data_IF_617103985764
#
_entry.id   IF_617103985764
#
_cell.length_a   1.000
_cell.length_b   1.000
_cell.length_c   1.000
_cell.angle_alpha   90.00
_cell.angle_beta   90.00
_cell.angle_gamma   90.00
#
_symmetry.space_group_name_H-M   'P 1'
#
loop_
_entity.id
_entity.type
_entity.pdbx_description
1 polymer ?
#
# COMPACT_ATOMS: atom_id res chain seq x y z
N UNK A 1 -22.73 -10.27 49.52
CA UNK A 1 -22.11 -9.81 48.95
C UNK A 1 -22.01 -9.34 47.59
N UNK A 2 -22.20 -7.42 48.39
CA UNK A 2 -22.41 -6.43 47.70
C UNK A 2 -21.33 -5.98 47.74
N UNK A 3 -20.56 -5.74 46.20
CA UNK A 3 -19.22 -4.47 46.48
C UNK A 3 -19.82 -3.02 46.27
N UNK A 4 -19.15 -2.90 47.42
CA UNK A 4 -19.80 -1.07 47.02
C UNK A 4 -18.04 -0.06 46.72
N UNK A 5 -18.63 0.23 45.62
CA UNK A 5 -17.05 0.87 45.39
C UNK A 5 -17.67 2.64 45.81
N UNK A 6 -16.88 2.48 47.13
CA UNK A 6 -16.88 4.02 47.19
C UNK A 6 -15.73 4.83 46.80
N UNK A 7 -16.07 5.61 46.05
CA UNK A 7 -14.92 6.68 45.50
C UNK A 7 -14.87 7.55 46.62
N UNK A 8 -14.08 7.07 47.68
CA UNK A 8 -13.45 8.26 48.29
C UNK A 8 -12.18 9.04 47.83
N UNK A 9 -13.05 10.61 47.73
CA UNK A 9 -11.82 11.71 47.17
C UNK A 9 -11.12 12.28 48.10
N UNK A 10 -10.43 11.51 49.12
CA UNK A 10 -9.54 12.11 50.44
C UNK A 10 -8.61 11.12 50.91
N UNK A 11 -7.49 10.79 50.06
CA UNK A 11 -6.42 10.45 49.84
C UNK A 11 -5.47 11.14 48.79
N UNK A 12 -4.52 11.93 48.71
CA UNK A 12 -3.56 12.25 47.83
C UNK A 12 -2.40 11.11 47.91
N UNK A 13 -2.73 9.99 46.98
CA UNK A 13 -1.78 9.01 46.77
C UNK A 13 -1.05 9.97 45.50
N UNK A 14 0.26 10.73 45.56
CA UNK A 14 1.34 10.78 44.99
C UNK A 14 0.87 9.86 43.72
N UNK A 15 0.19 10.33 42.48
CA UNK A 15 -0.16 9.49 41.54
C UNK A 15 0.64 10.64 40.42
N UNK A 16 2.20 10.52 40.32
CA UNK A 16 2.95 10.85 39.14
C UNK A 16 2.55 10.05 38.23
N UNK A 17 1.24 10.76 37.44
CA UNK A 17 1.57 10.44 36.18
C UNK A 17 2.89 10.30 35.39
N UNK A 18 3.89 9.24 34.42
CA UNK A 18 4.64 9.44 33.75
C UNK A 18 4.42 9.68 32.29
N UNK A 19 3.36 10.88 32.27
CA UNK A 19 2.67 11.50 31.26
C UNK A 19 3.92 12.11 29.70
N UNK A 20 5.11 12.05 30.44
CA UNK A 20 5.94 12.63 29.53
C UNK A 20 6.72 11.17 28.55
N UNK A 21 6.59 9.92 29.44
CA UNK A 21 6.25 9.07 28.53
C UNK A 21 5.51 8.13 27.62
N UNK A 22 4.32 8.55 28.13
CA UNK A 22 2.98 8.45 27.22
C UNK A 22 2.93 9.49 25.76
N UNK A 23 3.01 10.70 25.78
CA UNK A 23 3.13 11.72 25.15
C UNK A 23 4.62 11.27 24.17
N UNK A 24 5.09 10.65 24.80
CA UNK A 24 6.53 10.33 23.50
C UNK A 24 6.19 9.42 22.52
N UNK A 25 5.48 8.32 23.25
CA UNK A 25 5.73 6.47 22.19
C UNK A 25 4.10 6.58 21.51
N UNK A 26 3.20 7.05 22.67
CA UNK A 26 1.90 6.87 22.37
C UNK A 26 1.06 7.46 21.31
N UNK A 27 1.12 6.37 20.18
CA UNK A 27 0.54 6.92 18.33
C UNK A 27 1.99 7.71 17.61
N UNK A 28 2.37 6.32 17.79
CA UNK A 28 3.54 7.07 16.80
C UNK A 28 3.11 6.01 15.42
N UNK A 29 3.04 5.07 15.32
CA UNK A 29 2.72 3.76 14.40
C UNK A 29 1.20 4.51 13.52
N UNK A 30 0.41 5.28 14.92
CA UNK A 30 -0.66 5.30 13.92
C UNK A 30 -0.70 6.70 13.00
N UNK A 31 0.17 7.79 13.65
CA UNK A 31 0.47 9.02 13.02
C UNK A 31 1.32 8.50 11.98
N UNK A 32 2.19 8.29 12.17
CA UNK A 32 2.98 7.68 10.73
C UNK A 32 2.64 7.29 9.58
N UNK A 33 1.27 6.36 9.56
CA UNK A 33 0.97 5.79 8.29
C UNK A 33 0.00 6.93 6.95
N UNK A 34 -0.23 8.30 8.12
CA UNK A 34 -1.04 9.44 7.57
C UNK A 34 -0.77 10.77 7.80
N UNK A 35 0.95 10.46 8.36
CA UNK A 35 1.91 11.67 8.67
C UNK A 35 2.19 12.82 6.81
N UNK A 36 2.32 12.24 5.94
CA UNK A 36 2.31 12.78 4.51
C UNK A 36 1.16 13.01 4.30
N UNK A 37 -0.32 12.53 4.91
CA UNK A 37 -1.58 12.80 3.78
C UNK A 37 -1.86 14.07 4.59
N UNK A 38 -1.84 13.85 6.35
CA UNK A 38 -2.04 15.15 6.97
C UNK A 38 -1.61 16.41 6.52
N UNK A 39 -0.26 16.44 6.38
CA UNK A 39 0.71 17.48 5.79
C UNK A 39 0.45 17.77 4.48
N UNK A 40 -0.46 17.51 3.60
CA UNK A 40 -0.56 17.77 2.41
C UNK A 40 -2.51 18.71 2.62
N UNK A 41 -2.70 18.75 3.39
CA UNK A 41 -4.13 19.64 4.32
C UNK A 41 -3.51 20.62 4.50
N UNK A 42 -4.35 21.58 3.95
CA UNK A 42 -4.00 23.33 4.56
C UNK A 42 -4.30 23.19 6.02
N UNK A 43 -5.07 22.21 6.43
CA UNK A 43 -5.58 22.62 8.06
C UNK A 43 -4.23 22.05 8.69
N UNK A 44 -3.17 21.65 8.11
CA UNK A 44 -1.60 21.37 8.80
C UNK A 44 -1.05 23.03 9.66
N UNK A 45 -1.59 23.66 8.89
CA UNK A 45 -1.28 24.85 9.87
C UNK A 45 -1.92 25.53 10.99
N UNK A 46 -3.22 24.58 11.15
CA UNK A 46 -3.61 24.97 12.40
C UNK A 46 -2.97 24.28 13.69
N UNK A 47 -3.15 25.45 14.67
CA UNK A 47 -2.57 24.85 16.32
C UNK A 47 -3.23 23.72 16.90
N UNK A 48 -2.65 22.61 16.76
CA UNK A 48 -3.63 21.60 17.17
C UNK A 48 -2.67 20.40 18.01
N UNK A 49 -3.23 19.31 19.14
CA UNK A 49 -2.66 18.27 19.65
C UNK A 49 -2.20 17.74 18.71
N UNK A 50 -0.75 17.39 18.77
CA UNK A 50 -0.39 16.06 17.84
C UNK A 50 -0.15 15.16 18.98
N UNK A 51 -0.23 14.02 18.77
CA UNK A 51 0.24 12.83 19.63
C UNK A 51 1.82 12.50 18.40
N UNK A 52 2.37 11.94 19.71
CA UNK A 52 3.74 11.97 18.75
C UNK A 52 4.21 12.58 18.09
N UNK A 53 4.63 14.20 18.07
CA UNK A 53 5.01 14.84 16.97
C UNK A 53 6.58 14.62 16.54
N UNK A 54 7.35 14.07 16.93
CA UNK A 54 8.48 13.57 16.38
C UNK A 54 8.67 13.03 15.29
N UNK A 55 7.38 12.50 14.68
CA UNK A 55 7.42 11.99 13.73
C UNK A 55 7.28 13.08 12.20
N UNK A 56 7.50 14.10 12.87
CA UNK A 56 6.85 15.30 11.86
C UNK A 56 8.47 15.72 12.00
N UNK A 57 9.33 15.63 12.65
CA UNK A 57 11.00 16.26 12.58
C UNK A 57 11.59 15.26 12.55
N UNK A 58 11.78 14.58 11.04
CA UNK A 58 12.72 13.63 10.36
C UNK A 58 13.91 14.05 9.91
N UNK A 59 14.92 13.71 9.97
CA UNK A 59 16.32 14.15 9.51
C UNK A 59 16.17 14.88 8.07
N UNK A 60 15.24 13.92 7.43
CA UNK A 60 15.34 13.73 5.85
C UNK A 60 13.63 13.41 5.29
N UNK A 61 12.98 14.44 4.68
CA UNK A 61 11.94 14.18 4.50
C UNK A 61 11.42 13.21 3.36
N UNK A 62 10.33 12.93 3.12
CA UNK A 62 10.02 11.34 1.72
C UNK A 62 9.96 12.16 0.47
N UNK A 63 10.66 11.92 -0.17
CA UNK A 63 10.51 12.36 -1.35
C UNK A 63 9.62 11.90 -2.75
N UNK A 64 8.95 10.95 -2.12
CA UNK A 64 8.02 10.17 -2.88
C UNK A 64 7.01 10.17 -1.23
N UNK A 65 5.55 9.95 -2.04
CA UNK A 65 4.72 8.95 -1.28
C UNK A 65 4.20 7.55 -1.09
N UNK A 66 4.31 7.19 0.05
CA UNK A 66 4.43 5.56 0.47
C UNK A 66 4.00 4.67 -0.11
N UNK A 67 4.61 3.72 -1.49
CA UNK A 67 4.19 3.07 -2.15
C UNK A 67 4.13 1.61 -1.44
N UNK A 68 3.29 1.18 -2.31
CA UNK A 68 3.53 -0.44 -1.74
C UNK A 68 4.05 -1.45 -2.35
N UNK A 69 5.18 -1.97 -1.89
CA UNK A 69 6.53 -2.36 -1.70
C UNK A 69 6.41 -3.92 -2.49
N UNK A 70 5.95 -4.38 -2.64
CA UNK A 70 5.31 -5.57 -2.99
C UNK A 70 4.42 -5.98 -4.68
N UNK A 71 3.85 -4.90 -5.39
CA UNK A 71 2.86 -4.76 -6.23
C UNK A 71 3.83 -4.10 -7.59
N UNK A 72 3.93 -5.40 -8.47
CA UNK A 72 4.63 -4.67 -9.43
C UNK A 72 3.56 -4.87 -10.97
N UNK A 73 4.32 -3.55 -11.97
CA UNK A 73 2.82 -3.34 -12.49
C UNK A 73 3.96 -3.34 -14.25
N UNK A 74 3.09 -3.82 -15.04
CA UNK A 74 3.36 -3.85 -16.85
C UNK A 74 2.63 -3.29 -16.95
N UNK A 75 2.80 -2.46 -18.07
CA UNK A 75 2.18 -1.56 -18.96
C UNK A 75 2.15 -3.10 -20.49
N UNK A 76 0.90 -3.32 -20.80
CA UNK A 76 0.42 -4.86 -21.94
C UNK A 76 0.97 -3.86 -23.23
N UNK A 77 0.84 -3.37 -23.65
CA UNK A 77 1.35 -2.80 -24.83
C UNK A 77 2.49 -1.37 -25.22
N UNK A 78 2.68 -0.78 -23.83
CA UNK A 78 4.23 0.08 -23.75
C UNK A 78 5.41 -0.69 -23.12
N UNK A 79 5.28 -1.91 -22.99
CA UNK A 79 6.43 -2.42 -22.49
C UNK A 79 6.74 -2.04 -20.76
N UNK A 80 6.27 -0.60 -20.46
CA UNK A 80 6.93 0.07 -19.08
C UNK A 80 6.56 -0.63 -18.19
N UNK A 81 7.64 -1.04 -17.36
CA UNK A 81 7.59 -2.09 -15.92
C UNK A 81 7.67 -0.98 -15.09
N UNK A 82 6.93 -1.21 -13.83
CA UNK A 82 7.19 -0.45 -12.45
C UNK A 82 7.24 -1.58 -11.48
N UNK A 83 8.68 -1.50 -10.56
CA UNK A 83 8.71 -2.11 -9.56
C UNK A 83 7.72 -2.11 -8.39
N UNK A 84 6.87 -0.75 -8.33
CA UNK A 84 5.88 -0.69 -7.09
C UNK A 84 4.47 0.15 -8.00
N UNK A 85 3.43 -0.14 -7.03
CA UNK A 85 2.53 0.31 -7.20
C UNK A 85 2.38 1.84 -6.47
N UNK A 86 2.12 3.27 -7.53
CA UNK A 86 1.83 4.54 -6.50
C UNK A 86 0.53 4.21 -5.89
N UNK A 87 0.81 5.17 -4.41
CA UNK A 87 0.17 5.43 -3.66
C UNK A 87 -1.58 5.60 -3.97
N UNK A 88 -1.87 6.24 -5.03
CA UNK A 88 -3.04 6.91 -5.48
C UNK A 88 -3.71 5.25 -6.19
N UNK A 89 -2.73 4.59 -7.28
CA UNK A 89 -3.24 4.05 -7.79
C UNK A 89 -3.64 2.62 -7.03
N UNK A 90 -3.09 2.29 -5.47
CA UNK A 90 -2.94 1.14 -4.72
C UNK A 90 -4.22 1.77 -3.60
N UNK A 91 -4.36 2.96 -3.71
CA UNK A 91 -6.00 3.02 -3.29
C UNK A 91 -7.22 3.13 -3.96
N UNK A 92 -6.67 3.12 -5.41
CA UNK A 92 -7.91 2.95 -6.06
C UNK A 92 -8.16 1.15 -6.52
N UNK A 93 -7.34 0.51 -6.29
CA UNK A 93 -7.54 -0.94 -7.05
C UNK A 93 -7.51 -1.90 -5.46
N UNK A 94 -6.95 -1.41 -4.41
CA UNK A 94 -7.03 -2.39 -3.18
C UNK A 94 -6.44 -3.92 -3.18
N UNK A 95 -6.11 -4.29 -4.17
CA UNK A 95 -5.75 -5.65 -4.48
C UNK A 95 -4.93 -6.67 -3.36
N UNK A 96 -4.57 -5.59 -2.60
CA UNK A 96 -4.08 -6.35 -0.99
C UNK A 96 -4.76 -7.31 -0.83
N UNK A 97 -6.32 -7.14 -0.75
CA UNK A 97 -7.64 -7.73 -0.20
C UNK A 97 -8.30 -8.22 -1.17
N UNK A 98 -7.69 -8.61 -2.43
CA UNK A 98 -8.26 -9.73 -2.91
C UNK A 98 -8.03 -11.25 -2.75
N UNK A 99 -8.77 -11.88 -2.68
CA UNK A 99 -8.55 -13.50 -2.60
C UNK A 99 -7.22 -14.06 -3.31
N UNK A 100 -6.30 -14.86 -2.90
CA UNK A 100 -5.57 -15.32 -3.82
C UNK A 100 -5.54 -15.83 -5.21
N UNK A 101 -4.56 -16.06 -6.63
CA UNK A 101 -4.81 -16.00 -7.47
C UNK A 101 -6.62 -16.12 -8.33
N UNK A 102 -7.03 -14.59 -8.11
CA UNK A 102 -7.83 -14.27 -8.63
C UNK A 102 -7.37 -13.07 -9.55
N UNK A 103 -8.38 -13.00 -10.65
CA UNK A 103 -8.52 -12.05 -11.86
C UNK A 103 -9.47 -11.06 -11.51
N UNK A 104 -9.37 -9.35 -11.60
CA UNK A 104 -10.16 -9.14 -11.54
C UNK A 104 -10.15 -7.99 -12.69
N UNK A 105 -10.86 -7.08 -13.84
CA UNK A 105 -10.99 -6.60 -15.19
C UNK A 105 -11.89 -5.31 -14.40
N UNK A 106 -10.54 -4.19 -14.79
CA UNK A 106 -11.13 -2.48 -14.22
C UNK A 106 -10.87 -1.92 -15.08
N UNK A 107 -12.10 -1.08 -15.53
CA UNK A 107 -11.99 -0.20 -16.65
C UNK A 107 -11.43 1.34 -16.18
N UNK A 108 -10.69 2.22 -15.82
CA UNK A 108 -10.81 3.26 -15.55
C UNK A 108 -10.40 4.65 -16.15
N UNK A 109 -11.90 5.37 -16.18
CA UNK A 109 -11.71 6.64 -17.03
C UNK A 109 -11.73 8.06 -16.66
N UNK A 110 -10.62 8.88 -17.27
CA UNK A 110 -10.65 9.97 -16.31
C UNK A 110 -11.26 11.28 -16.99
N UNK A 111 -12.20 11.46 -16.05
CA UNK A 111 -13.06 12.94 -16.24
C UNK A 111 -11.93 14.18 -15.96
N UNK A 112 -13.10 15.24 -16.90
CA UNK A 112 -12.24 16.65 -16.56
C UNK A 112 -12.50 17.51 -15.61
N UNK A 113 -12.37 16.74 -14.10
CA UNK A 113 -12.37 17.07 -13.07
C UNK A 113 -11.11 17.13 -12.26
N UNK A 114 -10.97 18.27 -11.76
CA UNK A 114 -9.25 18.75 -10.94
C UNK A 114 -8.69 17.46 -10.92
N UNK A 115 -7.29 17.43 -10.31
CA UNK A 115 -6.06 16.22 -10.14
C UNK A 115 -6.86 15.74 -8.52
N UNK A 116 -6.76 14.13 -8.83
CA UNK A 116 -6.79 13.84 -6.84
C UNK A 116 -5.84 14.51 -6.21
N UNK A 117 -7.28 15.21 -5.36
CA UNK A 117 -6.23 15.68 -3.63
C UNK A 117 -7.29 15.39 -2.85
N UNK A 118 -6.31 15.93 -1.46
CA UNK A 118 -6.90 15.38 -0.04
C UNK A 118 -8.33 16.07 -0.35
N UNK A 119 -9.52 15.15 0.53
CA UNK A 119 -11.02 15.58 0.19
C UNK A 119 -10.82 16.62 1.51
N UNK A 120 -11.18 17.76 1.26
CA UNK A 120 -11.74 19.02 2.09
C UNK A 120 -12.24 19.06 3.12
N UNK A 121 -13.22 18.17 3.48
CA UNK A 121 -14.11 18.10 4.22
C UNK A 121 -14.14 16.22 4.39
N UNK A 122 -12.94 15.80 4.93
CA UNK A 122 -12.64 14.12 4.72
C UNK A 122 -12.08 13.93 6.39
N UNK A 123 -11.86 12.36 6.77
CA UNK A 123 -11.55 11.91 7.85
C UNK A 123 -10.63 13.25 8.54
N UNK A 124 -9.57 13.72 8.40
CA UNK A 124 -7.96 14.23 8.11
C UNK A 124 -8.53 15.61 8.68
N UNK A 125 -9.72 16.09 7.97
CA UNK A 125 -10.16 17.49 8.22
C UNK A 125 -11.21 17.24 9.82
N UNK A 126 -11.93 16.38 10.22
CA UNK A 126 -12.43 16.47 11.44
C UNK A 126 -10.84 16.18 12.58
N UNK A 127 -10.26 15.24 11.82
CA UNK A 127 -9.28 14.78 12.98
C UNK A 127 -8.54 16.34 13.57
N UNK A 128 -8.09 16.90 12.54
CA UNK A 128 -7.33 18.49 12.34
C UNK A 128 -8.29 19.44 13.48
N UNK A 129 -9.51 19.31 13.24
CA UNK A 129 -10.85 20.16 14.16
C UNK A 129 -10.53 20.03 15.53
N UNK A 130 -10.84 18.81 16.29
CA UNK A 130 -11.27 17.68 16.85
C UNK A 130 -9.40 18.03 17.96
N UNK A 131 -7.97 18.16 17.24
CA UNK A 131 -7.34 18.57 17.69
C UNK A 131 -7.10 19.90 18.01
N UNK A 132 -7.59 20.71 17.59
CA UNK A 132 -7.65 21.98 17.83
C UNK A 132 -8.66 22.66 18.95
N UNK A 133 -9.65 21.57 19.00
CA UNK A 133 -10.55 22.14 19.57
C UNK A 133 -10.45 21.52 21.41
N UNK A 134 -9.42 20.53 21.51
CA UNK A 134 -9.03 20.15 22.43
C UNK A 134 -7.66 20.37 23.11
N UNK A 135 -6.72 21.92 21.80
CA UNK A 135 -6.10 22.53 22.58
C UNK A 135 -6.75 23.67 23.06
N UNK A 136 -7.72 24.12 22.31
CA UNK A 136 -8.49 25.05 22.70
C UNK A 136 -9.20 25.01 24.57
N UNK A 137 -9.31 23.72 24.51
CA UNK A 137 -10.14 23.42 25.88
C UNK A 137 -9.21 23.36 26.78
N UNK A 138 -7.70 22.97 26.86
CA UNK A 138 -6.86 22.91 27.39
C UNK A 138 -6.23 24.20 28.01
N UNK A 139 -6.04 24.93 26.91
CA UNK A 139 -6.09 26.27 27.00
C UNK A 139 -6.76 27.14 28.28
N UNK A 140 -7.90 26.86 27.81
CA UNK A 140 -9.07 27.92 28.59
C UNK A 140 -8.72 26.87 29.93
N UNK A 141 -8.57 25.78 29.85
CA UNK A 141 -8.79 25.08 31.52
C UNK A 141 -7.38 25.46 32.28
N UNK A 142 -6.39 25.66 31.63
CA UNK A 142 -4.81 26.06 32.12
C UNK A 142 -5.33 27.73 32.67
N UNK A 143 -5.75 28.45 32.09
CA UNK A 143 -6.26 29.93 32.46
C UNK A 143 -7.22 29.85 33.45
N UNK A 144 -8.31 29.19 33.68
CA UNK A 144 -9.43 28.66 34.90
C UNK A 144 -8.55 28.70 36.02
N UNK A 145 -7.78 27.46 36.14
CA UNK A 145 -7.14 26.77 37.36
C UNK A 145 -6.12 27.11 37.85
N UNK A 146 -5.48 28.45 36.69
CA UNK A 146 -4.31 29.28 37.09
C UNK A 146 -3.23 28.57 36.95
N UNK A 147 -2.74 28.11 36.21
CA UNK A 147 -1.47 27.32 35.82
C UNK A 147 -0.53 27.61 34.77
N UNK A 148 0.42 28.45 35.22
CA UNK A 148 1.12 29.48 34.31
C UNK A 148 2.11 28.31 33.25
N UNK A 149 2.35 26.81 34.46
CA UNK A 149 3.16 26.05 33.31
C UNK A 149 2.55 25.22 32.55
N UNK A 150 1.13 24.72 32.75
CA UNK A 150 0.45 24.20 31.68
C UNK A 150 0.03 24.96 30.76
N UNK A 151 -0.24 26.67 30.63
CA UNK A 151 -0.35 28.01 29.72
C UNK A 151 0.84 27.77 28.83
N UNK A 152 1.77 27.47 29.46
CA UNK A 152 3.39 27.55 28.43
C UNK A 152 2.98 26.31 27.80
N UNK A 153 2.94 25.01 28.17
CA UNK A 153 3.26 23.70 27.64
C UNK A 153 2.17 24.09 26.82
N UNK A 154 1.12 24.56 26.87
CA UNK A 154 -0.14 24.34 25.71
C UNK A 154 0.41 25.04 24.48
N UNK A 155 1.09 26.49 24.88
CA UNK A 155 1.43 27.63 23.43
C UNK A 155 2.19 26.93 23.26
N UNK A 156 3.63 26.08 23.79
CA UNK A 156 4.63 25.79 22.82
C UNK A 156 4.13 24.45 21.86
N UNK A 157 3.34 23.61 22.81
CA UNK A 157 2.56 22.49 22.11
C UNK A 157 2.18 22.64 20.52
N UNK A 158 1.36 23.93 20.95
CA UNK A 158 0.40 24.35 19.80
C UNK A 158 1.31 25.12 18.73
N UNK A 159 2.12 25.71 18.73
CA UNK A 159 2.93 26.32 18.24
C UNK A 159 4.16 25.24 17.30
N UNK A 160 4.45 24.42 18.28
CA UNK A 160 5.42 22.72 17.39
C UNK A 160 4.06 22.39 16.63
N UNK A 161 2.86 22.06 16.43
CA UNK A 161 2.07 21.49 15.84
C UNK A 161 2.21 22.27 13.80
N UNK A 162 1.94 23.96 14.43
CA UNK A 162 1.74 24.81 13.64
C UNK A 162 3.35 24.89 12.50
N UNK A 163 4.34 24.78 13.24
CA UNK A 163 5.63 25.23 12.88
C UNK A 163 6.03 23.40 12.02
N UNK A 164 5.83 22.40 12.56
CA UNK A 164 6.00 21.37 11.90
C UNK A 164 4.86 20.97 10.41
N UNK A 165 3.85 21.36 10.71
CA UNK A 165 2.67 21.98 9.51
C UNK A 165 3.48 22.11 8.48
N UNK A 166 4.07 23.76 8.72
CA UNK A 166 4.90 24.67 7.89
C UNK A 166 6.14 23.82 7.11
N UNK A 167 6.80 23.37 8.42
CA UNK A 167 7.80 22.67 7.77
C UNK A 167 8.08 21.40 6.39
N UNK A 168 6.75 20.51 6.94
CA UNK A 168 6.30 19.75 6.24
C UNK A 168 5.28 19.73 5.29
N UNK A 169 5.00 21.03 4.81
CA UNK A 169 3.67 21.30 3.91
C UNK A 169 4.32 21.19 2.91
N UNK A 170 3.66 19.78 1.73
CA UNK A 170 4.15 19.79 0.31
C UNK A 170 2.46 19.72 -0.77
N UNK A 171 3.05 19.56 -2.04
CA UNK A 171 2.00 19.35 -3.03
C UNK A 171 2.36 18.58 -4.11
N UNK A 172 1.75 17.29 -4.73
CA UNK A 172 2.26 16.65 -5.68
C UNK A 172 2.14 17.34 -6.81
N UNK A 173 3.82 16.31 -7.35
CA UNK A 173 3.93 17.25 -8.67
C UNK A 173 3.09 17.45 -9.54
N UNK A 174 3.16 18.22 -10.57
CA UNK A 174 1.81 19.04 -11.42
C UNK A 174 2.33 18.03 -12.50
N UNK A 175 2.62 16.71 -12.60
CA UNK A 175 2.82 16.61 -13.96
C UNK A 175 1.75 15.56 -14.61
N UNK A 176 1.47 16.02 -16.12
CA UNK A 176 0.05 14.95 -16.35
C UNK A 176 0.97 15.53 -17.83
N UNK A 177 0.75 14.25 -17.92
CA UNK A 177 1.38 13.75 -19.87
C UNK A 177 0.12 14.05 -20.66
N UNK A 178 0.47 15.13 -21.65
CA UNK A 178 -0.27 15.82 -22.81
C UNK A 178 -0.94 14.29 -23.03
N UNK A 179 -2.25 14.13 -23.96
CA UNK A 179 -2.99 13.32 -24.67
C UNK A 179 -2.78 13.14 -25.82
N UNK A 180 -1.38 11.83 -26.44
CA UNK A 180 -1.33 12.03 -28.10
C UNK A 180 -2.07 11.05 -28.62
N UNK A 181 -2.77 11.32 -29.70
CA UNK A 181 -3.44 10.26 -30.67
C UNK A 181 -2.62 8.98 -30.92
N UNK A 182 -1.29 9.31 -31.13
CA UNK A 182 -1.03 7.94 -31.52
C UNK A 182 -0.57 7.21 -30.86
N UNK A 183 -0.76 7.88 -29.53
CA UNK A 183 -0.25 6.32 -28.34
C UNK A 183 -0.97 5.07 -28.36
N UNK A 184 -0.14 3.57 -28.57
CA UNK A 184 -0.66 2.69 -28.12
C UNK A 184 -2.27 2.74 -26.90
N UNK A 185 -2.82 1.43 -26.51
CA UNK A 185 -3.19 1.52 -26.04
C UNK A 185 -3.08 0.70 -24.00
N UNK A 186 -3.19 1.44 -22.95
CA UNK A 186 -2.69 2.03 -22.37
C UNK A 186 -3.03 1.46 -21.03
N UNK A 187 -3.04 -0.43 -21.58
CA UNK A 187 -3.52 -1.17 -20.63
C UNK A 187 -2.49 -1.63 -20.12
N UNK A 188 -2.69 -2.02 -18.65
CA UNK A 188 -1.87 -1.92 -17.11
C UNK A 188 -2.46 -3.09 -16.78
N UNK A 189 -1.20 -4.67 -15.83
CA UNK A 189 -1.51 -5.47 -15.33
C UNK A 189 -0.44 -5.28 -14.07
N UNK A 190 -1.40 -5.59 -13.10
CA UNK A 190 -0.49 -4.93 -11.88
C UNK A 190 -0.86 -6.82 -11.25
N UNK A 191 0.53 -7.25 -10.77
CA UNK A 191 0.29 -8.17 -9.89
C UNK A 191 1.18 -7.87 -8.62
N UNK A 192 -0.65 -8.38 -7.45
CA UNK A 192 -0.05 -8.97 -6.03
C UNK A 192 0.84 -9.87 -5.94
N UNK A 193 1.61 -9.97 -4.16
CA UNK A 193 2.61 -11.13 -3.88
C UNK A 193 1.59 -12.27 -4.13
N UNK A 194 -0.02 -12.30 -3.70
CA UNK A 194 -0.40 -13.30 -3.29
C UNK A 194 -1.18 -13.77 -4.48
N UNK A 195 -0.49 -13.68 -5.62
CA UNK A 195 -0.58 -14.35 -7.06
C UNK A 195 -1.82 -13.52 -7.65
N UNK A 196 -2.61 -12.61 -6.67
CA UNK A 196 -3.89 -11.89 -7.61
C UNK A 196 -2.90 -10.84 -8.81
N UNK A 197 -4.14 -11.16 -9.93
CA UNK A 197 -3.81 -9.80 -10.84
C UNK A 197 -4.81 -9.08 -10.92
N UNK A 198 -5.02 -7.76 -11.41
CA UNK A 198 -5.56 -6.56 -11.95
C UNK A 198 -5.60 -6.12 -13.28
N UNK A 199 -6.16 -6.66 -14.20
CA UNK A 199 -5.95 -6.02 -15.42
C UNK A 199 -6.84 -4.75 -15.61
N UNK A 200 -6.08 -3.72 -15.39
CA UNK A 200 -6.85 -2.17 -16.25
C UNK A 200 -7.30 -1.63 -17.20
N UNK A 201 -7.94 -1.57 -17.88
CA UNK A 201 -8.09 -0.69 -19.33
C UNK A 201 -8.03 0.32 -19.30
N UNK A 202 -7.47 1.59 -19.60
CA UNK A 202 -7.26 2.53 -19.44
C UNK A 202 -6.32 2.94 -20.93
N UNK A 203 -6.31 4.86 -21.17
CA UNK A 203 -5.66 5.21 -22.08
C UNK A 203 -4.50 5.63 -21.65
N UNK A 204 -3.56 5.19 -22.38
CA UNK A 204 -1.89 5.74 -22.26
C UNK A 204 -1.51 6.77 -21.03
N UNK A 205 -2.05 7.70 -21.55
CA UNK A 205 -2.62 9.07 -20.86
C UNK A 205 -2.54 8.61 -19.32
N UNK A 206 -3.69 8.18 -19.05
CA UNK A 206 -4.29 7.63 -17.28
C UNK A 206 -2.90 6.49 -17.18
N UNK A 207 -2.27 5.54 -17.79
CA UNK A 207 -1.69 4.81 -17.56
C UNK A 207 -0.32 5.52 -16.84
N UNK A 208 0.42 6.46 -17.80
CA UNK A 208 1.19 6.94 -17.78
C UNK A 208 1.33 7.87 -15.89
N UNK A 209 0.11 8.40 -16.46
CA UNK A 209 -0.03 9.33 -14.83
C UNK A 209 -0.09 8.80 -13.59
N UNK A 210 -0.87 7.40 -13.95
CA UNK A 210 -1.12 6.65 -12.68
C UNK A 210 -0.16 5.53 -12.07
N UNK A 211 0.69 4.87 -13.02
CA UNK A 211 1.41 3.80 -12.70
C UNK A 211 3.01 3.91 -12.98
N UNK A 212 3.10 4.60 -14.18
CA UNK A 212 4.63 4.69 -14.47
C UNK A 212 4.76 6.50 -14.87
N UNK A 213 4.82 7.05 -13.59
CA UNK A 213 5.17 8.60 -13.53
C UNK A 213 6.44 8.27 -12.61
N UNK A 214 7.25 8.58 -13.41
CA UNK A 214 8.59 8.60 -12.83
C UNK A 214 9.08 10.31 -12.15
N UNK A 215 8.20 10.84 -12.14
CA UNK A 215 8.51 12.22 -11.49
C UNK A 215 7.57 12.31 -10.62
N UNK A 216 7.09 11.36 -9.96
CA UNK A 216 6.20 11.48 -8.86
C UNK A 216 7.28 11.84 -7.41
N UNK A 217 6.73 13.51 -7.27
CA UNK A 217 8.03 13.88 -6.10
C UNK A 217 6.77 14.78 -5.30
N UNK A 218 7.72 14.49 -3.52
CA UNK A 218 6.52 15.36 -2.92
C UNK A 218 7.41 16.77 -3.07
N UNK A 219 6.65 18.02 -3.76
CA UNK A 219 7.28 19.26 -4.07
C UNK A 219 6.79 19.97 -2.62
N UNK A 220 7.66 19.94 -1.40
CA UNK A 220 7.79 20.81 -0.42
C UNK A 220 7.78 22.55 -0.62
N UNK A 221 7.10 22.85 0.45
CA UNK A 221 7.09 24.30 0.56
C UNK A 221 7.88 25.18 0.82
N UNK A 222 8.71 24.37 1.85
CA UNK A 222 10.13 24.71 2.12
C UNK A 222 11.28 24.17 1.47
N UNK A 223 11.69 24.68 0.29
CA UNK A 223 12.74 24.08 -0.26
C UNK A 223 13.98 24.26 0.14
N UNK A 224 14.75 24.89 0.99
CA UNK A 224 15.87 24.85 1.37
C UNK A 224 15.95 24.27 2.47
N UNK A 225 16.93 23.30 2.53
CA UNK A 225 17.58 22.18 3.63
C UNK A 225 17.73 23.33 5.19
N UNK A 226 18.34 24.27 4.81
CA UNK A 226 19.01 24.80 6.13
C UNK A 226 17.57 25.35 6.72
N UNK A 227 16.97 26.01 5.68
CA UNK A 227 15.48 26.31 6.49
C UNK A 227 14.14 25.36 7.18
N UNK A 228 14.69 24.07 6.92
CA UNK A 228 13.59 22.65 7.37
C UNK A 228 14.29 22.55 8.80
N UNK A 229 15.96 22.46 8.61
CA UNK A 229 16.70 21.84 9.86
C UNK A 229 16.61 22.86 10.64
N UNK A 230 16.74 24.24 10.32
CA UNK A 230 16.17 25.40 11.37
C UNK A 230 14.79 24.94 12.13
N UNK A 231 13.24 24.84 10.78
CA UNK A 231 12.37 24.73 11.67
C UNK A 231 12.09 23.45 12.52
N UNK A 232 12.61 22.71 12.24
CA UNK A 232 12.84 21.10 12.91
C UNK A 232 13.90 21.40 14.14
N UNK A 233 14.47 22.41 14.53
CA UNK A 233 15.21 22.36 15.56
C UNK A 233 14.19 23.25 16.83
N UNK A 234 13.38 24.25 16.20
CA UNK A 234 12.57 24.93 16.51
C UNK A 234 11.49 24.01 17.26
N UNK A 235 11.14 23.01 16.36
CA UNK A 235 9.52 22.20 16.55
C UNK A 235 10.82 21.66 18.13
N UNK A 236 12.05 20.74 17.99
CA UNK A 236 12.48 20.15 18.74
C UNK A 236 12.45 20.78 20.37
N UNK A 237 13.03 21.94 20.25
CA UNK A 237 12.73 22.89 21.25
C UNK A 237 11.85 23.24 22.14
N UNK A 238 10.75 23.43 21.24
CA UNK A 238 9.25 23.65 21.62
C UNK A 238 8.64 22.60 22.44
N UNK A 239 8.68 21.04 21.42
CA UNK A 239 8.52 19.51 22.41
C UNK A 239 9.34 19.69 23.41
N UNK A 240 10.65 19.70 24.06
CA UNK A 240 11.02 19.65 24.88
C UNK A 240 10.71 20.43 25.94
N UNK A 241 10.32 21.93 25.62
CA UNK A 241 10.08 23.05 26.52
C UNK A 241 8.46 22.56 26.80
N UNK A 242 8.08 22.13 25.94
CA UNK A 242 6.47 22.06 26.02
C UNK A 242 6.18 20.84 27.17
N UNK A 243 7.35 19.64 26.73
CA UNK A 243 7.08 18.37 27.81
C UNK A 243 7.13 19.08 29.40
N UNK A 244 9.02 19.86 29.57
CA UNK A 244 9.07 20.00 31.08
C UNK A 244 8.14 20.82 31.07
N UNK A 245 7.38 21.52 30.85
CA UNK A 245 6.67 22.24 31.19
C UNK A 245 5.43 22.06 32.12
N UNK A 246 5.00 20.75 31.13
CA UNK A 246 3.73 19.99 31.59
C UNK A 246 3.92 19.18 32.43
N UNK A 247 5.70 18.86 32.81
CA UNK A 247 5.65 17.59 34.10
C UNK A 247 5.27 18.97 35.21
N UNK A 248 5.89 19.69 35.24
CA UNK A 248 5.87 20.81 36.22
C UNK A 248 4.85 21.45 36.63
N UNK A 249 3.51 21.26 35.82
CA UNK A 249 2.10 22.18 35.68
C UNK A 249 1.29 20.62 37.30
N UNK A 250 0.34 21.69 37.34
CA UNK A 250 -0.98 20.68 38.41
C UNK A 250 -1.44 19.74 37.75
N UNK A 251 -1.58 18.90 38.65
CA UNK A 251 -1.92 17.37 38.46
C UNK A 251 -2.97 17.56 37.49
N UNK A 252 -4.41 18.60 38.37
CA UNK A 252 -5.61 18.86 37.13
C UNK A 252 -5.37 19.07 35.58
N UNK A 253 -4.14 19.73 35.54
CA UNK A 253 -3.93 19.76 33.95
C UNK A 253 -3.04 18.93 33.58
N UNK A 254 -2.65 18.45 34.39
CA UNK A 254 -1.73 16.81 33.68
C UNK A 254 -2.73 15.32 33.76
N UNK A 255 -3.76 15.68 34.29
CA UNK A 255 -4.85 14.61 33.71
C UNK A 255 -5.72 14.50 32.81
N UNK A 256 -6.57 16.24 32.64
CA UNK A 256 -6.49 16.75 31.32
C UNK A 256 -5.66 16.17 30.13
N UNK A 257 -4.40 16.60 30.27
CA UNK A 257 -3.70 16.57 29.12
C UNK A 257 -3.30 14.74 28.59
N UNK A 258 -3.42 14.65 29.49
CA UNK A 258 -3.28 12.57 29.48
C UNK A 258 -4.62 11.91 29.07
N UNK A 259 -5.97 12.57 29.16
CA UNK A 259 -7.13 11.97 28.95
C UNK A 259 -7.06 12.61 27.54
N UNK A 260 -6.78 14.03 26.53
CA UNK A 260 -6.95 14.61 25.84
C UNK A 260 -6.08 13.67 25.03
N UNK A 261 -4.86 13.77 25.46
CA UNK A 261 -3.94 12.58 24.60
C UNK A 261 -4.21 11.02 24.03
N UNK A 262 -4.73 10.70 24.81
CA UNK A 262 -5.03 9.22 24.56
C UNK A 262 -6.86 9.58 23.99
N UNK A 263 -7.26 10.48 24.12
CA UNK A 263 -8.64 10.53 23.16
C UNK A 263 -8.51 10.97 21.63
N UNK A 264 -7.25 11.85 21.58
CA UNK A 264 -7.22 12.20 20.11
C UNK A 264 -6.56 11.03 19.44
N UNK A 265 -5.20 9.95 20.06
CA UNK A 265 -4.68 9.16 20.01
C UNK A 265 -6.00 8.07 19.36
N UNK A 266 -6.67 7.56 20.20
CA UNK A 266 -7.86 6.74 19.20
C UNK A 266 -8.30 7.08 18.40
N UNK A 267 -8.95 8.82 18.29
CA UNK A 267 -9.31 8.73 16.69
C UNK A 267 -8.08 9.12 15.68
N UNK A 268 -6.99 9.24 15.64
CA UNK A 268 -5.67 9.00 14.64
C UNK A 268 -5.72 7.42 14.45
N UNK A 269 -5.74 6.71 15.68
CA UNK A 269 -5.72 5.03 15.04
C UNK A 269 -7.35 4.92 14.58
N UNK A 270 -8.46 5.11 14.71
CA UNK A 270 -9.45 5.36 13.89
C UNK A 270 -9.49 5.92 12.32
N UNK A 271 -9.12 7.00 12.28
CA UNK A 271 -8.50 7.13 10.73
C UNK A 271 -7.74 6.91 10.46
N UNK A 272 -6.48 6.32 10.64
CA UNK A 272 -5.89 5.05 9.97
C UNK A 272 -6.08 3.99 9.45
N UNK A 273 -6.51 3.30 10.65
CA UNK A 273 -7.39 2.62 9.99
C UNK A 273 -8.33 2.20 8.64
N UNK A 274 -8.61 3.67 8.18
CA UNK A 274 -9.91 3.87 7.35
C UNK A 274 -9.46 3.45 6.13
N UNK A 275 -9.85 3.01 4.96
CA UNK A 275 -9.44 3.09 3.65
C UNK A 275 -9.05 3.86 3.22
N UNK A 276 -7.36 4.08 2.54
CA UNK A 276 -6.92 5.41 1.72
C UNK A 276 -7.74 5.93 0.94
N UNK A 277 -8.52 5.52 0.53
CA UNK A 277 -9.42 5.76 -0.25
C UNK A 277 -10.42 6.54 -0.44
N UNK A 278 -10.59 6.91 0.87
CA UNK A 278 -11.67 7.76 1.69
C UNK A 278 -10.80 9.10 2.19
N UNK A 279 -9.35 9.16 1.89
CA UNK A 279 -8.39 10.41 2.19
C UNK A 279 -8.24 10.93 1.38
N UNK A 280 -8.70 10.48 0.22
CA UNK A 280 -8.17 11.12 -1.16
C UNK A 280 -9.50 11.12 -2.15
N UNK A 281 -9.55 12.77 -2.47
CA UNK A 281 -10.68 12.42 -3.44
C UNK A 281 -10.84 12.18 -4.84
N UNK A 282 -10.85 10.96 -5.50
CA UNK A 282 -10.77 9.87 -6.68
C UNK A 282 -11.93 10.04 -7.62
N UNK A 283 -12.32 11.54 -7.15
CA UNK A 283 -13.50 12.20 -8.04
C UNK A 283 -13.01 12.13 -9.66
N UNK A 284 -12.18 12.65 -10.19
CA UNK A 284 -11.43 12.37 -11.50
C UNK A 284 -11.34 10.87 -12.12
N UNK A 285 -11.19 10.33 -11.50
CA UNK A 285 -11.11 8.84 -11.24
C UNK A 285 -12.33 7.79 -11.77
N UNK A 286 -12.86 7.73 -12.84
CA UNK A 286 -14.12 6.75 -12.77
C UNK A 286 -13.84 5.57 -13.07
N UNK A 287 -13.92 4.53 -12.15
CA UNK A 287 -14.02 3.10 -12.21
C UNK A 287 -15.21 2.31 -12.02
N UNK A 288 -15.09 1.55 -13.13
CA UNK A 288 -15.96 0.55 -13.64
C UNK A 288 -15.27 -0.72 -13.62
N UNK A 289 -16.07 -1.93 -12.53
CA UNK A 289 -15.49 -3.23 -12.90
C UNK A 289 -16.63 -3.96 -13.37
N UNK A 290 -15.37 -4.57 -14.32
CA UNK A 290 -16.01 -5.53 -15.20
C UNK A 290 -15.64 -7.10 -14.72
N UNK A 291 -16.86 -7.90 -14.92
CA UNK A 291 -17.05 -9.12 -14.40
C UNK A 291 -16.31 -10.05 -15.78
N UNK A 292 -15.35 -10.94 -15.10
CA UNK A 292 -14.78 -11.84 -16.11
C UNK A 292 -15.22 -13.05 -15.34
N UNK A 293 -15.62 -13.98 -16.06
CA UNK A 293 -16.76 -15.29 -16.34
C UNK A 293 -15.87 -16.26 -17.51
N UNK A 294 -15.64 -17.40 -16.93
CA UNK A 294 -14.85 -18.42 -17.54
C UNK A 294 -13.58 -18.62 -17.54
N UNK A 295 -12.56 -19.12 -18.11
CA UNK A 295 -11.06 -20.02 -17.53
C UNK A 295 -11.34 -20.81 -16.87
N UNK A 296 -12.20 -21.63 -16.05
CA UNK A 296 -12.31 -22.36 -15.42
C UNK A 296 -12.13 -23.74 -16.63
N UNK A 297 -11.51 -24.69 -15.95
CA UNK A 297 -11.54 -26.02 -16.28
C UNK A 297 -12.79 -26.72 -17.04
N UNK A 298 -13.15 -27.61 -18.36
CA UNK A 298 -14.09 -27.42 -18.59
C UNK A 298 -15.13 -28.49 -17.93
N UNK A 299 -16.25 -28.48 -17.75
CA UNK A 299 -17.05 -29.15 -16.53
C UNK A 299 -16.81 -30.69 -16.41
N UNK A 300 -16.28 -31.28 -16.81
CA UNK A 300 -15.51 -32.67 -17.09
C UNK A 300 -14.81 -32.77 -16.05
N UNK A 301 -14.06 -31.96 -15.41
CA UNK A 301 -12.91 -31.90 -14.60
C UNK A 301 -12.91 -30.99 -13.17
N UNK A 302 -14.20 -30.37 -13.24
CA UNK A 302 -14.76 -29.93 -12.29
C UNK A 302 -14.78 -30.51 -10.11
N UNK A 303 -13.82 -29.97 -9.57
CA UNK A 303 -13.45 -30.41 -8.59
C UNK A 303 -13.64 -29.26 -7.62
N UNK A 304 -14.96 -29.18 -6.93
CA UNK A 304 -15.97 -27.67 -6.63
C UNK A 304 -14.92 -27.80 -5.21
N UNK A 305 -14.14 -28.02 -4.92
CA UNK A 305 -13.35 -27.54 -3.22
C UNK A 305 -11.81 -27.10 -3.51
N UNK A 306 -11.23 -27.04 -4.88
CA UNK A 306 -9.75 -26.14 -5.39
C UNK A 306 -9.25 -25.41 -5.38
N UNK A 307 -9.07 -24.32 -4.48
CA UNK A 307 -8.65 -23.19 -4.57
C UNK A 307 -7.95 -22.52 -6.13
N UNK A 308 -8.15 -21.52 -7.09
CA UNK A 308 -7.78 -20.89 -7.71
C UNK A 308 -6.32 -20.92 -7.60
N UNK A 309 -5.66 -21.30 -8.94
CA UNK A 309 -3.96 -21.73 -9.12
C UNK A 309 -3.31 -20.83 -9.66
N UNK A 310 -2.00 -20.41 -9.41
CA UNK A 310 -1.34 -19.12 -10.29
C UNK A 310 -1.65 -19.43 -11.66
N UNK A 311 -1.55 -20.65 -12.35
CA UNK A 311 -1.38 -20.72 -13.32
C UNK A 311 -3.56 -20.41 -14.20
N UNK A 312 -4.08 -20.97 -13.45
CA UNK A 312 -5.57 -19.92 -13.91
C UNK A 312 -5.40 -18.87 -13.57
N UNK A 313 -5.00 -18.23 -12.55
CA UNK A 313 -5.07 -16.69 -12.89
C UNK A 313 -4.04 -16.10 -13.85
N UNK A 314 -3.24 -16.69 -14.48
CA UNK A 314 -2.22 -16.31 -15.38
C UNK A 314 -2.78 -15.99 -16.62
N UNK A 315 -3.41 -17.12 -16.70
CA UNK A 315 -4.42 -17.96 -18.20
C UNK A 315 -5.40 -16.63 -18.29
N UNK A 316 -6.34 -16.31 -17.07
CA UNK A 316 -7.09 -15.53 -17.07
C UNK A 316 -6.51 -14.05 -17.45
N UNK A 317 -5.70 -13.27 -16.73
CA UNK A 317 -4.94 -12.36 -17.39
C UNK A 317 -4.53 -12.37 -18.51
N UNK A 318 -3.58 -13.25 -19.37
CA UNK A 318 -3.60 -13.42 -20.58
C UNK A 318 -4.81 -13.10 -21.46
N UNK A 319 -5.95 -13.99 -21.50
CA UNK A 319 -7.22 -14.44 -22.12
C UNK A 319 -7.87 -13.24 -22.31
N UNK A 320 -7.95 -12.14 -20.82
CA UNK A 320 -8.20 -10.70 -21.19
C UNK A 320 -7.37 -9.54 -21.25
N UNK A 321 -6.30 -9.94 -21.80
CA UNK A 321 -5.08 -9.19 -22.29
C UNK A 321 -5.14 -9.64 -23.74
N UNK A 322 -5.38 -10.30 -24.18
CA UNK A 322 -4.80 -11.17 -25.71
C UNK A 322 -3.81 -11.14 -26.11
N UNK A 323 -2.79 -10.66 -25.32
CA UNK A 323 -1.15 -11.02 -25.52
C UNK A 323 0.01 -11.57 -24.51
N UNK A 324 0.27 -12.55 -24.38
CA UNK A 324 1.35 -13.08 -23.31
C UNK A 324 2.84 -12.54 -23.40
N UNK A 325 2.87 -11.62 -24.03
CA UNK A 325 4.68 -11.04 -24.15
C UNK A 325 4.73 -9.83 -23.08
N UNK A 326 4.18 -9.46 -22.53
CA UNK A 326 4.45 -8.74 -21.09
C UNK A 326 4.79 -9.59 -19.51
N UNK A 327 3.85 -11.37 -19.70
CA UNK A 327 4.33 -11.76 -19.07
C UNK A 327 5.96 -12.26 -18.74
N UNK A 328 6.42 -12.45 -20.23
CA UNK A 328 7.57 -12.40 -20.46
C UNK A 328 8.65 -11.68 -20.02
N UNK A 329 8.12 -10.48 -20.53
CA UNK A 329 9.18 -9.01 -19.82
C UNK A 329 8.98 -8.75 -18.86
N UNK A 330 7.62 -8.97 -17.93
CA UNK A 330 8.07 -9.08 -16.60
C UNK A 330 8.49 -10.02 -15.82
N UNK A 331 9.05 -11.20 -16.55
CA UNK A 331 9.66 -12.44 -15.86
C UNK A 331 8.76 -12.72 -14.98
N UNK A 332 7.59 -12.88 -15.17
CA UNK A 332 5.90 -13.50 -13.99
C UNK A 332 5.92 -14.82 -14.58
N UNK A 333 6.77 -15.35 -15.28
CA UNK A 333 6.97 -16.83 -15.42
C UNK A 333 8.34 -17.75 -15.36
N UNK A 334 8.39 -18.31 -15.24
CA UNK A 334 9.94 -19.38 -15.29
C UNK A 334 10.42 -19.39 -16.46
N UNK A 335 11.54 -18.65 -16.44
CA UNK A 335 11.97 -19.04 -18.50
C UNK A 335 12.47 -20.61 -18.42
N UNK A 336 11.79 -20.97 -18.68
CA UNK A 336 12.06 -22.54 -18.97
C UNK A 336 11.04 -23.05 -20.25
N UNK A 337 11.79 -23.92 -21.28
CA UNK A 337 11.31 -24.49 -23.15
C UNK A 337 9.52 -24.49 -22.51
N UNK A 338 8.98 -25.09 -21.44
CA UNK A 338 7.71 -26.25 -21.51
C UNK A 338 6.69 -24.50 -21.05
N UNK A 339 7.15 -23.68 -20.48
CA UNK A 339 6.75 -22.15 -19.72
C UNK A 339 6.61 -21.81 -20.91
N UNK A 340 7.33 -21.02 -22.08
CA UNK A 340 7.02 -20.57 -23.43
C UNK A 340 6.50 -20.95 -24.12
N UNK A 341 6.16 -22.73 -24.30
CA UNK A 341 5.50 -23.15 -25.23
C UNK A 341 4.25 -23.15 -24.75
N UNK A 342 4.02 -23.43 -23.35
CA UNK A 342 3.11 -22.58 -22.48
C UNK A 342 2.05 -21.42 -22.50
N UNK A 343 3.04 -20.56 -22.81
CA UNK A 343 2.59 -19.44 -23.26
C UNK A 343 2.10 -18.75 -24.63
N UNK A 344 2.72 -19.58 -25.31
CA UNK A 344 2.11 -19.54 -26.83
C UNK A 344 0.71 -19.97 -26.70
N UNK A 345 0.99 -21.41 -26.57
CA UNK A 345 -0.37 -21.98 -26.69
C UNK A 345 -1.48 -21.64 -25.76
N UNK A 346 -1.37 -20.63 -24.93
CA UNK A 346 -2.06 -19.78 -24.09
C UNK A 346 -2.26 -18.56 -25.16
N UNK A 347 -1.31 -17.86 -25.70
CA UNK A 347 -1.97 -16.96 -26.55
C UNK A 347 -2.83 -17.18 -27.82
N UNK A 348 -2.37 -18.44 -28.32
CA UNK A 348 -3.28 -18.96 -29.85
C UNK A 348 -4.76 -19.21 -29.06
N UNK A 349 -4.88 -19.96 -27.95
CA UNK A 349 -5.86 -19.94 -27.19
C UNK A 349 -6.92 -18.85 -27.12
N UNK A 350 -6.17 -17.51 -26.86
CA UNK A 350 -6.82 -16.45 -26.73
C UNK A 350 -7.49 -15.66 -27.81
N UNK A 351 -6.31 -15.74 -28.51
CA UNK A 351 -6.95 -15.53 -30.04
C UNK A 351 -7.38 -15.99 -30.83
N UNK A 352 -8.02 -17.46 -30.92
CA UNK A 352 -8.60 -18.02 -31.57
C UNK A 352 -10.43 -17.85 -31.07
N UNK A 353 -10.38 -17.60 -29.68
CA UNK A 353 -12.03 -17.43 -29.34
C UNK A 353 -12.29 -16.26 -28.70
N UNK A 354 -11.81 -14.93 -29.27
CA UNK A 354 -11.81 -13.61 -28.60
C UNK A 354 -12.46 -13.53 -27.49
N UNK A 355 -12.68 -12.86 -26.14
CA UNK A 355 -13.36 -12.17 -25.37
C UNK A 355 -14.57 -12.23 -25.74
N UNK A 356 -16.09 -12.39 -25.13
CA UNK A 356 -17.13 -11.82 -25.75
C UNK A 356 -17.62 -10.86 -25.11
N UNK A 357 -17.43 -9.33 -25.15
CA UNK A 357 -18.26 -8.36 -23.99
C UNK A 357 -19.91 -8.56 -24.23
N UNK A 358 -20.53 -8.68 -22.91
CA UNK A 358 -22.15 -8.41 -23.14
C UNK A 358 -22.67 -7.87 -21.64
N UNK A 359 -23.15 -6.97 -21.62
CA UNK A 359 -24.29 -6.39 -20.30
C UNK A 359 -24.74 -7.75 -19.66
N UNK A 360 -24.52 -7.80 -18.45
CA UNK A 360 -25.02 -8.79 -17.50
C UNK A 360 -25.54 -7.43 -16.46
N UNK A 361 -27.20 -8.34 -15.74
CA UNK A 361 -27.42 -7.33 -14.32
C UNK A 361 -26.76 -8.05 -13.88
N UNK A 362 -26.29 -7.68 -12.52
CA UNK A 362 -25.37 -8.19 -11.29
C UNK A 362 -26.54 -8.54 -10.31
N UNK A 363 -26.16 -8.95 -9.28
CA UNK A 363 -27.25 -9.40 -7.92
C UNK A 363 -27.74 -8.52 -7.25
N UNK A 364 -27.25 -7.64 -7.74
CA UNK A 364 -27.96 -5.81 -7.27
C UNK A 364 -28.87 -5.10 -8.18
N UNK A 365 -28.85 -6.02 -9.53
CA UNK A 365 -29.39 -5.79 -10.58
C UNK A 365 -29.11 -4.24 -11.63
N UNK A 366 -28.08 -4.09 -10.89
CA UNK A 366 -27.68 -3.43 -11.60
C UNK A 366 -26.41 -3.92 -13.36
N UNK A 367 -26.66 -2.85 -14.05
CA UNK A 367 -26.25 -3.46 -15.63
C UNK A 367 -24.53 -3.81 -15.59
N UNK A 368 -24.11 -4.32 -15.37
CA UNK A 368 -22.22 -4.96 -15.24
C UNK A 368 -21.67 -5.52 -16.46
N UNK A 369 -20.57 -4.69 -17.32
CA UNK A 369 -20.03 -5.45 -18.13
C UNK A 369 -19.18 -6.50 -17.23
N UNK A 370 -19.90 -8.01 -18.29
CA UNK A 370 -19.28 -9.25 -18.16
C UNK A 370 -18.73 -9.69 -19.38
N UNK A 371 -17.99 -9.87 -19.16
CA UNK A 371 -16.72 -10.63 -20.28
C UNK A 371 -16.71 -11.96 -20.06
N UNK A 372 -16.99 -12.64 -21.29
CA UNK A 372 -17.14 -14.47 -21.08
C UNK A 372 -15.36 -14.69 -21.92
N UNK A 373 -14.54 -15.71 -21.47
CA UNK A 373 -13.41 -16.05 -22.16
C UNK A 373 -13.66 -17.54 -22.05
N UNK A 374 -13.15 -18.33 -22.78
CA UNK A 374 -12.95 -19.77 -23.25
C UNK A 374 -12.15 -20.41 -22.09
N UNK A 375 -13.23 -21.46 -21.70
CA UNK A 375 -12.44 -22.47 -20.62
C UNK A 375 -11.81 -23.16 -21.76
N UNK A 376 -10.33 -23.42 -20.77
CA UNK A 376 -9.01 -24.02 -21.35
C UNK A 376 -8.17 -24.18 -19.81
N UNK A 377 -8.00 -25.60 -19.71
CA UNK A 377 -7.27 -26.28 -18.81
C UNK A 377 -5.80 -25.62 -18.31
N UNK A 378 -5.63 -24.89 -18.46
CA UNK A 378 -4.78 -24.55 -18.15
C UNK A 378 -3.42 -25.31 -17.09
N UNK A 379 -3.92 -25.89 -16.47
CA UNK A 379 -3.28 -26.43 -15.56
C UNK A 379 -2.60 -28.27 -15.91
N UNK A 380 -3.55 -29.08 -16.69
CA UNK A 380 -3.10 -29.70 -17.46
C UNK A 380 -2.26 -29.67 -18.99
N UNK A 381 -1.93 -28.60 -19.45
CA UNK A 381 -1.57 -28.15 -20.43
C UNK A 381 -0.15 -28.18 -20.05
N UNK A 382 -0.01 -27.29 -18.80
CA UNK A 382 1.20 -26.75 -18.14
C UNK A 382 1.85 -28.68 -17.72
N UNK A 383 1.38 -29.11 -17.08
CA UNK A 383 1.71 -30.45 -16.64
C UNK A 383 2.23 -31.66 -17.76
N UNK A 384 1.42 -31.49 -19.02
CA UNK A 384 1.66 -32.18 -20.24
C UNK A 384 2.88 -31.71 -21.06
N UNK A 385 3.17 -30.61 -20.99
CA UNK A 385 4.17 -29.96 -21.48
C UNK A 385 5.33 -30.08 -20.45
N UNK A 386 5.33 -29.69 -19.19
CA UNK A 386 6.48 -30.57 -18.87
C UNK A 386 7.02 -32.06 -18.50
N UNK A 387 6.09 -32.90 -18.45
CA UNK A 387 6.56 -34.38 -19.17
C UNK A 387 7.27 -34.50 -20.24
N UNK A 388 6.54 -33.71 -21.23
CA UNK A 388 6.97 -33.88 -22.59
C UNK A 388 8.52 -33.42 -22.85
N UNK A 389 8.33 -32.21 -22.04
CA UNK A 389 10.04 -31.41 -21.97
C UNK A 389 11.08 -32.08 -21.15
N UNK A 390 10.62 -33.01 -20.05
CA UNK A 390 11.55 -33.92 -19.18
C UNK A 390 11.64 -35.24 -20.19
N UNK A 391 10.77 -35.79 -21.05
CA UNK A 391 10.90 -36.77 -21.99
C UNK A 391 12.22 -36.70 -23.08
N UNK A 392 11.93 -34.91 -23.50
CA UNK A 392 12.56 -34.55 -24.79
C UNK A 392 13.83 -34.62 -24.05
N UNK A 393 14.18 -34.17 -22.97
CA UNK A 393 15.54 -33.65 -22.38
C UNK A 393 16.72 -35.09 -21.81
N UNK A 394 15.32 -36.10 -21.58
CA UNK A 394 16.21 -37.84 -21.16
C UNK A 394 16.81 -38.31 -22.51
N UNK A 395 15.40 -37.99 -23.53
CA UNK A 395 16.07 -38.75 -24.94
C UNK A 395 17.45 -38.48 -25.55
N UNK A 396 17.27 -36.45 -25.76
CA UNK A 396 18.97 -36.21 -25.76
C UNK A 396 19.94 -36.73 -25.42
N UNK A 397 19.83 -36.39 -23.86
CA UNK A 397 20.73 -36.97 -22.57
C UNK A 397 21.41 -38.45 -22.86
N UNK A 398 20.20 -39.21 -22.91
CA UNK A 398 20.56 -40.61 -23.38
C UNK A 398 21.32 -41.37 -25.59
N UNK A 399 21.06 -40.24 -25.77
CA UNK A 399 21.93 -39.95 -27.33
C UNK A 399 22.93 -39.47 -27.48
N UNK A 400 23.44 -38.62 -26.57
CA UNK A 400 24.26 -37.65 -26.48
C UNK A 400 25.87 -38.46 -25.32
N UNK A 401 25.56 -39.76 -25.26
CA UNK A 401 26.28 -40.49 -24.10
C UNK A 401 26.84 -39.96 -22.85
N UNK A 402 26.18 -40.78 -21.89
CA UNK A 402 25.17 -40.38 -20.55
C UNK A 402 25.89 -39.74 -19.30
N UNK A 403 27.40 -39.25 -19.48
CA UNK A 403 28.17 -38.60 -18.61
C UNK A 403 28.39 -37.27 -18.54
N UNK A 404 28.33 -36.14 -19.55
CA UNK A 404 28.52 -35.17 -19.99
C UNK A 404 27.74 -33.79 -19.97
N UNK A 405 26.03 -34.37 -20.27
CA UNK A 405 25.12 -33.37 -19.86
C UNK A 405 24.77 -32.28 -18.50
N UNK A 406 24.77 -33.27 -17.51
CA UNK A 406 24.54 -33.03 -16.42
C UNK A 406 25.45 -31.66 -15.66
N UNK A 407 26.57 -31.93 -16.13
CA UNK A 407 27.44 -31.30 -15.38
C UNK A 407 27.62 -29.79 -16.34
N UNK A 408 27.18 -29.85 -17.39
CA UNK A 408 26.87 -28.41 -18.83
C UNK A 408 25.55 -27.50 -18.18
N UNK A 409 24.96 -28.37 -17.47
CA UNK A 409 23.30 -27.76 -18.13
C UNK A 409 22.53 -27.05 -16.74
N UNK A 410 23.48 -27.31 -15.70
CA UNK A 410 22.44 -27.20 -14.13
C UNK A 410 24.11 -26.55 -13.08
N UNK A 411 24.22 -25.56 -13.38
CA UNK A 411 25.30 -24.49 -12.32
C UNK A 411 24.43 -24.87 -11.09
N UNK A 412 24.62 -25.92 -10.56
CA UNK A 412 23.95 -26.37 -9.06
C UNK A 412 25.38 -27.58 -8.50
N UNK A 413 25.61 -26.96 -6.95
CA UNK A 413 26.80 -27.59 -6.34
C UNK A 413 26.69 -28.86 -5.84
N UNK A 414 28.09 -29.04 -5.88
CA UNK A 414 28.66 -30.57 -5.86
C UNK A 414 27.37 -31.07 -3.94
N UNK A 415 27.06 -32.29 -3.91
CA UNK A 415 26.73 -32.83 -2.19
C UNK A 415 28.14 -32.60 -1.47
N UNK A 416 27.47 -32.75 -0.13
CA UNK A 416 28.40 -32.57 0.85
C UNK A 416 27.96 -34.13 1.03
N UNK A 417 28.71 -35.04 0.38
CA UNK A 417 28.99 -36.04 0.82
C UNK A 417 30.40 -36.52 0.83
N UNK A 418 31.24 -36.10 1.54
CA UNK A 418 32.91 -36.34 2.08
C UNK A 418 32.92 -35.61 3.29
N UNK A 419 32.33 -35.81 4.08
CA UNK A 419 33.14 -34.92 5.87
C UNK A 419 33.42 -36.61 6.28
N UNK A 420 34.57 -36.30 6.66
CA UNK A 420 35.27 -37.72 7.86
C UNK A 420 34.05 -37.77 8.84
N UNK A 421 34.05 -39.65 8.78
CA UNK A 421 33.96 -40.50 10.63
C UNK A 421 35.22 -39.82 11.43
N UNK A 422 34.84 -39.70 12.28
CA UNK A 422 36.00 -39.68 13.58
C UNK A 422 36.08 -41.46 14.00
N UNK A 423 37.10 -41.85 13.81
CA UNK A 423 37.56 -43.18 14.45
C UNK A 423 37.28 -43.09 16.07
N UNK A 424 36.19 -43.85 16.89
CA UNK A 424 36.30 -43.82 18.33
C UNK A 424 37.06 -45.13 18.55
N UNK A 425 37.95 -44.96 19.11
CA UNK A 425 38.90 -45.75 19.92
C UNK A 425 38.30 -46.94 20.54
N UNK A 426 38.32 -48.04 20.35
CA UNK A 426 37.83 -49.31 22.15
C UNK A 426 38.62 -48.78 23.12
N UNK A 427 38.05 -48.16 24.63
CA UNK A 427 38.36 -48.12 25.55
C UNK A 427 38.39 -49.69 26.17
N UNK A 428 39.93 -50.10 26.48
CA UNK A 428 40.08 -50.94 27.77
C UNK A 428 40.50 -50.32 28.98
#
# INVERSE_FOLDING_TARGET
>A
MAWRFSLDWTSSLDFQLDIVGFLAILGEGSVETIAQVVTLSNLAYVPRLLPAPQIFIRPTRPEKLETTSNAKVIGVHSGNTGEDIHHIAHALHRGDKLPPNTVQCVRVVENERPRPSIKRFGPLAILALIGFALSVTLLVLSVVLRDAMSLIATLLLSFLSTNTGIANKWSPTPNDPKPDPHSPEGDVVIKYPQGAFIVVKCQERTARYLYFNPSERCIYAVKSTTIYRGLSLISTLCLMGGVICLANAKIQNQTAFAASYMFINIVYWIVAALPPAKHWDLSRLEVSQIMVKGGTPPRTARVDNVPPTYTEALWKAIAVTGTSNWVKEAGWAPRTPAWNDWLDEAEDAAVSEPMKAGLRKDEEGKDVETWTIRNWDSRNALSTLLRTTTDRIQRQGTANGGENFWRRTIGVAQPLADMERPQVEPKA
#
